data_IF_599499802400
#
_entry.id   IF_599499802400
#
_cell.length_a   1.000
_cell.length_b   1.000
_cell.length_c   1.000
_cell.angle_alpha   90.00
_cell.angle_beta   90.00
_cell.angle_gamma   90.00
#
_symmetry.space_group_name_H-M   'P 1'
#
loop_
_entity.id
_entity.type
_entity.pdbx_description
1 polymer ?
#
# COMPACT_ATOMS: atom_id res chain seq x y z
N UNK A 1 64.84 20.32 -24.89
CA UNK A 1 63.31 20.52 -23.78
C UNK A 1 62.42 21.17 -24.37
N UNK A 2 62.12 20.70 -25.89
CA UNK A 2 60.61 21.53 -26.58
C UNK A 2 60.02 20.16 -27.21
N UNK A 3 60.67 18.83 -26.63
CA UNK A 3 59.91 17.53 -27.54
C UNK A 3 59.53 16.69 -26.16
N UNK A 4 59.64 17.16 -24.60
CA UNK A 4 59.51 16.04 -23.47
C UNK A 4 58.30 17.06 -23.34
N UNK A 5 57.91 18.21 -23.61
CA UNK A 5 56.86 18.99 -23.16
C UNK A 5 55.55 18.41 -23.63
N UNK A 6 55.62 17.92 -25.40
CA UNK A 6 54.75 17.91 -25.65
C UNK A 6 53.88 15.94 -25.92
N UNK A 7 55.26 15.46 -25.19
CA UNK A 7 53.88 13.84 -24.98
C UNK A 7 53.84 13.87 -23.82
N UNK A 8 53.80 14.76 -22.90
CA UNK A 8 53.43 14.79 -21.43
C UNK A 8 52.21 15.37 -21.42
N UNK A 9 51.28 16.32 -22.50
CA UNK A 9 50.43 16.08 -22.96
C UNK A 9 49.31 15.50 -23.45
N UNK A 10 50.05 14.85 -24.20
CA UNK A 10 49.12 13.80 -25.30
C UNK A 10 48.43 12.52 -23.89
N UNK A 11 49.19 12.35 -23.11
CA UNK A 11 49.08 11.46 -21.99
C UNK A 11 48.24 11.72 -20.96
N UNK A 12 48.33 13.03 -20.96
CA UNK A 12 46.64 13.88 -19.44
C UNK A 12 45.29 13.88 -21.05
N UNK A 13 45.27 13.61 -21.95
CA UNK A 13 44.19 14.56 -23.03
C UNK A 13 43.44 12.66 -22.81
N UNK A 14 43.91 11.64 -23.02
CA UNK A 14 43.52 10.27 -23.12
C UNK A 14 42.72 10.12 -21.59
N UNK A 15 42.70 10.18 -20.82
CA UNK A 15 42.23 10.31 -18.93
C UNK A 15 41.16 10.33 -18.91
N UNK A 16 40.26 10.78 -19.43
CA UNK A 16 38.64 12.13 -18.97
C UNK A 16 38.38 11.84 -19.73
N UNK A 17 37.81 10.41 -20.59
CA UNK A 17 36.14 10.05 -21.14
C UNK A 17 35.82 9.01 -20.78
N UNK A 18 35.79 8.82 -19.22
CA UNK A 18 35.10 7.41 -18.70
C UNK A 18 34.16 8.66 -17.63
N UNK A 19 33.17 9.56 -18.25
CA UNK A 19 32.14 10.08 -16.93
C UNK A 19 31.07 9.12 -16.63
N UNK A 20 31.36 8.33 -16.87
CA UNK A 20 30.51 7.11 -16.56
C UNK A 20 28.90 7.77 -15.88
N UNK A 21 27.73 8.40 -16.50
CA UNK A 21 26.81 8.87 -15.27
C UNK A 21 26.48 7.91 -15.26
N UNK A 22 26.66 7.09 -14.00
CA UNK A 22 25.20 6.40 -13.01
C UNK A 22 24.18 6.99 -12.97
N UNK A 23 23.34 6.88 -14.04
CA UNK A 23 21.96 6.79 -13.58
C UNK A 23 21.75 5.68 -12.53
N UNK A 24 21.74 6.54 -11.57
CA UNK A 24 20.99 6.24 -10.43
C UNK A 24 19.64 5.80 -10.98
N UNK A 25 19.00 4.70 -11.24
CA UNK A 25 18.20 3.87 -11.24
C UNK A 25 17.33 4.21 -9.86
N UNK A 26 16.48 5.38 -9.51
CA UNK A 26 15.92 5.35 -8.70
C UNK A 26 14.96 4.26 -8.25
N UNK A 27 15.62 3.90 -7.31
CA UNK A 27 14.48 2.27 -6.74
C UNK A 27 13.07 3.13 -6.99
N UNK A 28 12.38 2.22 -8.30
CA UNK A 28 10.81 2.55 -9.25
C UNK A 28 10.15 1.34 -7.84
N UNK A 29 10.58 1.38 -6.37
CA UNK A 29 9.45 0.44 -5.57
C UNK A 29 8.33 1.24 -5.61
N UNK A 30 7.55 0.27 -5.86
CA UNK A 30 5.71 0.84 -6.20
C UNK A 30 5.92 1.66 -4.31
N UNK A 31 5.33 2.54 -4.59
CA UNK A 31 4.44 3.26 -2.87
C UNK A 31 3.77 2.03 -2.09
N UNK A 32 3.65 2.24 -0.92
CA UNK A 32 2.87 1.20 -0.28
C UNK A 32 2.18 1.59 1.13
N UNK A 33 1.06 1.85 0.91
CA UNK A 33 0.19 2.37 2.19
C UNK A 33 -1.26 1.50 2.46
N UNK A 34 -0.69 1.56 4.06
CA UNK A 34 -2.02 1.03 4.65
C UNK A 34 -3.28 2.09 5.27
N UNK A 35 -4.41 1.48 4.81
CA UNK A 35 -5.33 2.62 5.51
C UNK A 35 -6.51 2.06 6.24
N UNK A 36 -6.12 2.58 8.04
CA UNK A 36 -7.19 2.04 8.79
C UNK A 36 -8.63 2.41 8.65
N UNK A 37 -9.09 1.46 8.95
CA UNK A 37 -10.63 1.78 8.70
C UNK A 37 -10.87 1.10 10.42
N UNK A 38 -11.39 1.94 11.63
CA UNK A 38 -12.19 1.67 12.95
C UNK A 38 -13.40 2.27 13.56
N UNK A 39 -14.18 3.09 12.38
CA UNK A 39 -15.14 3.58 12.64
C UNK A 39 -16.54 2.48 11.87
N UNK A 40 -17.65 3.11 12.07
CA UNK A 40 -18.63 2.04 11.81
C UNK A 40 -19.51 3.67 10.87
N UNK A 41 -19.04 4.63 10.69
CA UNK A 41 -19.43 5.51 10.44
C UNK A 41 -19.25 5.81 8.64
N UNK A 42 -20.45 5.73 7.97
CA UNK A 42 -20.43 5.60 6.53
C UNK A 42 -19.36 6.97 5.49
N UNK A 43 -19.40 7.91 6.13
CA UNK A 43 -18.85 8.82 5.69
C UNK A 43 -17.19 8.55 5.62
N UNK A 44 -16.94 8.18 6.66
CA UNK A 44 -15.55 8.12 7.03
C UNK A 44 -14.86 6.87 5.70
N UNK A 45 -15.33 5.59 6.27
CA UNK A 45 -15.35 4.55 5.45
C UNK A 45 -15.38 4.81 3.69
N UNK A 46 -16.21 5.64 3.46
CA UNK A 46 -16.60 6.53 1.74
C UNK A 46 -15.29 7.22 1.38
N UNK A 47 -14.65 8.19 2.70
CA UNK A 47 -13.81 8.31 2.74
C UNK A 47 -12.60 7.63 1.95
N UNK A 48 -12.29 6.56 3.11
CA UNK A 48 -11.07 5.77 2.87
C UNK A 48 -10.88 4.64 1.44
N UNK A 49 -12.50 4.52 1.11
CA UNK A 49 -12.32 4.29 -0.39
C UNK A 49 -12.31 4.74 -1.55
N UNK A 50 -12.57 6.49 -1.17
CA UNK A 50 -12.12 7.26 -2.21
C UNK A 50 -10.55 7.79 -1.87
N UNK A 51 -9.59 7.44 -1.04
CA UNK A 51 -8.45 7.75 -0.80
C UNK A 51 -7.47 6.98 -1.47
N UNK A 52 -8.34 5.41 -1.49
CA UNK A 52 -7.29 4.30 -2.39
C UNK A 52 -7.70 4.32 -4.00
N UNK A 53 -8.56 4.72 -4.23
CA UNK A 53 -9.15 4.78 -5.52
C UNK A 53 -7.91 6.19 -5.87
N UNK A 54 -8.08 7.13 -5.55
CA UNK A 54 -7.58 8.71 -5.77
C UNK A 54 -5.78 8.30 -5.86
N UNK A 55 -5.10 7.83 -5.09
CA UNK A 55 -4.05 7.13 -5.16
C UNK A 55 -3.61 6.32 -6.20
N UNK A 56 -4.60 5.33 -6.55
CA UNK A 56 -4.17 4.49 -7.50
C UNK A 56 -4.38 5.61 -8.80
N UNK A 57 -5.24 6.23 -9.10
CA UNK A 57 -5.26 6.87 -9.91
C UNK A 57 -3.97 7.62 -10.59
N UNK A 58 -3.83 8.37 -9.09
CA UNK A 58 -2.47 9.40 -9.85
C UNK A 58 -1.01 8.57 -9.68
N UNK A 59 -0.79 7.99 -9.25
CA UNK A 59 0.24 6.72 -9.33
C UNK A 59 0.05 6.05 -10.25
N UNK A 60 -1.02 5.27 -10.69
CA UNK A 60 -0.82 3.94 -11.49
C UNK A 60 -1.17 2.49 -10.64
N UNK A 61 -1.96 1.93 -11.06
CA UNK A 61 -2.16 0.53 -10.20
C UNK A 61 -0.32 -0.32 -9.89
N UNK A 62 0.08 -0.21 -10.88
CA UNK A 62 1.69 -0.83 -10.94
C UNK A 62 2.45 0.03 -9.94
N UNK A 63 2.18 1.46 -9.74
CA UNK A 63 3.16 2.16 -8.98
C UNK A 63 2.92 2.07 -7.25
N UNK A 64 1.77 1.64 -7.01
CA UNK A 64 1.07 1.57 -5.52
C UNK A 64 0.53 0.64 -5.36
N UNK A 65 0.83 -0.03 -3.83
CA UNK A 65 0.07 -1.35 -3.31
C UNK A 65 -0.52 -0.30 -2.04
N UNK A 66 -1.73 -1.22 -1.92
CA UNK A 66 -2.41 -1.00 -0.91
C UNK A 66 -3.46 -1.26 -0.49
N UNK A 67 -3.04 -1.27 1.01
CA UNK A 67 -4.51 -2.41 1.92
C UNK A 67 -4.99 -1.62 2.76
N UNK A 68 -6.01 -1.90 2.78
CA UNK A 68 -7.29 -1.15 3.73
C UNK A 68 -7.58 -2.66 4.82
N UNK A 69 -7.09 -1.96 6.12
CA UNK A 69 -7.61 -2.81 7.10
C UNK A 69 -8.24 -2.44 7.77
N UNK A 70 -9.37 -3.17 8.62
CA UNK A 70 -10.78 -2.85 9.23
C UNK A 70 -11.23 -3.78 10.17
N UNK A 71 -11.12 -2.95 11.30
CA UNK A 71 -11.56 -3.78 12.73
C UNK A 71 -12.32 -3.16 13.55
N UNK A 72 -13.06 -3.48 14.56
CA UNK A 72 -13.51 -2.93 15.56
C UNK A 72 -14.84 -2.45 14.73
N UNK A 73 -15.83 -1.88 15.17
CA UNK A 73 -17.25 -1.17 14.40
C UNK A 73 -16.64 -0.97 12.45
N UNK A 74 -15.30 -0.90 12.64
CA UNK A 74 -14.92 -0.24 10.69
C UNK A 74 -15.17 -1.86 9.80
N UNK A 75 -15.10 -3.03 10.83
CA UNK A 75 -15.31 -4.23 10.39
C UNK A 75 -16.44 -4.77 9.26
N UNK A 76 -18.12 -3.89 9.88
CA UNK A 76 -19.18 -3.93 8.95
C UNK A 76 -18.78 -4.07 7.67
N UNK A 77 -17.93 -2.87 7.21
CA UNK A 77 -17.84 -2.55 5.93
C UNK A 77 -17.34 -4.15 4.65
N UNK A 78 -16.94 -4.65 5.35
CA UNK A 78 -15.74 -5.84 4.90
C UNK A 78 -17.08 -6.91 4.87
N UNK A 79 -18.20 -6.89 5.30
CA UNK A 79 -19.02 -7.91 5.21
C UNK A 79 -20.14 -7.83 4.20
N UNK A 80 -20.52 -8.94 3.59
CA UNK A 80 -21.63 -8.93 2.68
C UNK A 80 -22.95 -7.98 3.17
N UNK A 81 -22.98 -7.25 4.64
CA UNK A 81 -24.13 -6.58 4.81
C UNK A 81 -23.66 -5.42 4.25
N UNK A 82 -22.65 -5.39 4.03
CA UNK A 82 -22.29 -3.93 3.60
C UNK A 82 -22.70 -2.84 2.12
N UNK A 83 -23.33 -1.75 2.78
CA UNK A 83 -23.79 -0.92 1.41
C UNK A 83 -22.69 -0.88 0.47
N UNK A 84 -21.48 -0.82 0.60
CA UNK A 84 -20.29 -0.46 0.23
C UNK A 84 -19.65 -1.86 -0.86
N UNK A 85 -20.32 -3.08 -0.60
CA UNK A 85 -20.09 -4.29 -0.94
C UNK A 85 -19.69 -4.61 -2.36
N UNK A 86 -20.33 -3.92 -3.46
CA UNK A 86 -20.03 -4.08 -4.69
C UNK A 86 -18.77 -3.43 -5.29
N UNK A 87 -19.00 -2.38 -4.21
CA UNK A 87 -17.53 -1.61 -4.58
C UNK A 87 -16.52 -1.65 -3.97
N UNK A 88 -16.51 -2.32 -3.20
CA UNK A 88 -15.29 -3.51 -1.97
C UNK A 88 -14.85 -4.99 -2.89
N UNK A 89 -15.76 -5.53 -3.62
CA UNK A 89 -15.56 -6.31 -4.44
C UNK A 89 -14.88 -5.94 -5.59
N UNK A 90 -15.37 -5.16 -6.11
CA UNK A 90 -14.73 -4.26 -7.46
C UNK A 90 -13.20 -3.64 -7.03
N UNK A 91 -13.10 -2.96 -6.15
CA UNK A 91 -11.72 -2.66 -6.37
C UNK A 91 -10.87 -3.84 -5.99
N UNK A 92 -11.02 -5.06 -5.14
CA UNK A 92 -10.15 -6.03 -4.77
C UNK A 92 -10.03 -6.27 -6.05
N UNK A 93 -10.96 -6.82 -7.40
CA UNK A 93 -10.25 -7.75 -8.08
C UNK A 93 -9.50 -5.88 -9.01
N UNK A 94 -8.64 -4.88 -8.38
CA UNK A 94 -8.28 -3.56 -8.88
C UNK A 94 -6.48 -4.05 -7.93
N UNK A 95 -6.26 -4.91 -7.57
CA UNK A 95 -5.20 -5.24 -6.33
C UNK A 95 -5.31 -4.13 -5.43
N UNK A 96 -6.38 -3.70 -4.77
CA UNK A 96 -6.39 -2.64 -3.38
C UNK A 96 -7.23 -4.18 -2.71
N UNK A 97 -5.99 -4.69 -1.26
CA UNK A 97 -6.24 -5.53 -0.98
C UNK A 97 -6.69 -5.27 0.52
N UNK A 98 -7.88 -5.74 1.36
CA UNK A 98 -8.85 -5.81 2.17
C UNK A 98 -8.52 -6.85 3.45
N UNK A 99 -8.09 -6.32 4.59
CA UNK A 99 -7.56 -7.42 5.66
C UNK A 99 -9.05 -6.92 6.53
N UNK A 100 -9.39 -8.35 7.20
CA UNK A 100 -10.83 -8.18 7.83
C UNK A 100 -10.17 -8.83 9.57
N UNK A 101 -10.34 -7.81 10.48
CA UNK A 101 -9.45 -8.52 11.93
C UNK A 101 -10.11 -9.30 12.41
N UNK A 102 -9.68 -10.93 12.63
CA UNK A 102 -10.14 -11.83 12.98
C UNK A 102 -10.48 -11.96 14.37
N UNK A 103 -9.99 -11.00 14.97
CA UNK A 103 -10.31 -11.16 16.68
C UNK A 103 -11.43 -10.28 16.94
N UNK A 104 -11.91 -9.43 16.21
CA UNK A 104 -12.84 -8.77 15.33
C UNK A 104 -13.97 -8.95 15.64
N UNK A 105 -13.98 -9.85 14.42
CA UNK A 105 -14.74 -11.28 13.76
C UNK A 105 -15.04 -12.68 15.34
N UNK A 106 -14.28 -13.05 15.94
CA UNK A 106 -14.43 -13.74 17.00
C UNK A 106 -15.14 -12.90 17.93
N UNK A 107 -15.19 -11.77 18.09
CA UNK A 107 -15.93 -10.72 19.22
C UNK A 107 -17.00 -10.58 18.52
N UNK A 108 -17.55 -10.72 17.42
CA UNK A 108 -18.72 -10.49 16.62
C UNK A 108 -19.75 -11.62 17.11
N UNK A 109 -19.13 -12.72 16.77
CA UNK A 109 -19.70 -14.08 17.10
C UNK A 109 -19.93 -14.20 18.70
N UNK A 110 -18.91 -14.17 19.48
CA UNK A 110 -18.85 -14.72 20.58
C UNK A 110 -20.90 -13.74 21.39
N UNK A 111 -20.53 -12.48 20.57
CA UNK A 111 -21.96 -12.12 21.28
C UNK A 111 -23.18 -11.94 20.27
N UNK A 112 -23.17 -12.34 18.89
CA UNK A 112 -24.12 -12.90 17.77
C UNK A 112 -24.66 -14.29 17.72
N UNK A 113 -23.50 -14.98 18.53
CA UNK A 113 -23.74 -16.06 18.18
C UNK A 113 -23.50 -16.66 16.34
N UNK A 114 -23.14 -15.35 15.44
CA UNK A 114 -22.84 -16.33 14.14
C UNK A 114 -21.52 -15.33 13.71
N UNK A 115 -21.20 -15.83 13.13
CA UNK A 115 -19.66 -15.54 12.34
C UNK A 115 -19.60 -14.50 11.59
N UNK A 116 -19.18 -13.29 10.70
CA UNK A 116 -19.47 -12.61 9.77
C UNK A 116 -19.46 -13.26 8.83
N UNK A 117 -20.07 -13.05 7.68
CA UNK A 117 -19.54 -13.47 6.46
C UNK A 117 -19.39 -12.32 5.40
N UNK A 118 -17.39 -12.63 4.90
CA UNK A 118 -17.19 -11.30 4.52
C UNK A 118 -17.17 -11.42 3.26
N UNK A 119 -16.94 -10.19 2.08
CA UNK A 119 -17.26 -10.11 0.56
C UNK A 119 -15.84 -10.77 0.18
N UNK A 120 -16.53 -11.20 -0.90
CA UNK A 120 -14.89 -11.91 -1.66
C UNK A 120 -13.79 -10.95 -2.07
N UNK A 121 -12.87 -11.09 -2.04
CA UNK A 121 -11.48 -10.68 -1.92
C UNK A 121 -10.89 -9.92 -0.78
N UNK A 122 -11.76 -10.47 0.37
CA UNK A 122 -11.78 -9.92 1.70
C UNK A 122 -10.79 -11.02 2.11
N UNK A 123 -9.51 -10.66 2.80
CA UNK A 123 -8.28 -11.91 3.61
C UNK A 123 -8.57 -11.33 5.63
N UNK A 124 -8.62 -12.44 6.11
CA UNK A 124 -8.74 -12.49 7.33
C UNK A 124 -7.07 -12.28 8.26
N UNK A 125 -7.08 -11.33 9.15
CA UNK A 125 -5.36 -10.99 9.43
C UNK A 125 -5.94 -12.01 10.81
N UNK A 126 -4.95 -12.06 11.83
CA UNK A 126 -5.38 -12.06 12.93
C UNK A 126 -5.44 -11.08 13.95
N UNK A 127 -4.83 -10.15 14.03
CA UNK A 127 -5.44 -9.01 14.10
C UNK A 127 -5.19 -7.80 13.54
N UNK A 128 -5.88 -6.76 13.46
CA UNK A 128 -5.91 -5.54 12.26
C UNK A 128 -4.65 -4.64 12.51
N UNK A 129 -4.59 -4.27 14.12
CA UNK A 129 -3.71 -3.24 14.57
C UNK A 129 -2.18 -4.32 14.23
N UNK A 130 -2.02 -5.37 14.65
CA UNK A 130 -0.89 -6.45 14.27
C UNK A 130 -0.69 -6.43 13.06
N UNK A 131 -1.67 -6.20 11.82
CA UNK A 131 -0.94 -6.20 10.75
C UNK A 131 -0.63 -5.14 9.80
N UNK A 132 -1.41 -3.89 10.73
CA UNK A 132 -0.80 -2.50 10.62
C UNK A 132 0.80 -2.22 10.50
N UNK A 133 1.48 -3.16 11.79
CA UNK A 133 2.19 -2.78 12.32
C UNK A 133 3.17 -3.42 11.37
N UNK A 134 2.89 -4.64 10.97
CA UNK A 134 3.43 -5.33 10.23
C UNK A 134 3.93 -4.59 9.17
N UNK A 135 2.54 -4.50 8.61
CA UNK A 135 2.43 -3.60 7.08
C UNK A 135 3.57 -2.30 7.08
N UNK A 136 3.66 -1.27 8.31
CA UNK A 136 4.47 -0.14 8.55
C UNK A 136 5.94 -0.39 8.69
N UNK A 137 6.15 -1.97 9.13
CA UNK A 137 7.52 -2.28 9.58
C UNK A 137 8.27 -3.07 7.62
N UNK A 138 7.45 -3.21 7.43
CA UNK A 138 7.60 -3.64 5.72
C UNK A 138 7.62 -2.12 4.50
N UNK A 139 7.87 -0.61 5.44
CA UNK A 139 7.24 0.28 4.39
C UNK A 139 6.62 0.99 4.52
N UNK A 140 5.55 0.44 4.70
CA UNK A 140 3.91 0.55 4.11
C UNK A 140 3.92 2.32 4.60
N UNK A 141 3.50 3.59 4.22
CA UNK A 141 2.78 4.63 4.90
C UNK A 141 1.59 4.18 5.30
N UNK A 142 1.36 5.22 6.61
CA UNK A 142 -0.04 4.53 7.31
C UNK A 142 -1.12 6.02 6.96
N UNK A 143 -2.37 5.91 7.34
CA UNK A 143 -3.10 6.54 6.91
C UNK A 143 -4.02 6.42 7.83
N UNK A 144 -5.26 6.96 8.28
CA UNK A 144 -6.40 7.22 9.09
C UNK A 144 -7.16 8.18 8.56
N UNK A 145 -8.61 8.27 8.00
CA UNK A 145 -9.57 9.02 7.71
C UNK A 145 -10.21 9.38 8.27
#
# INVERSE_FOLDING_TARGET
MKTVTQSLMALMLLMGLFTSSVVLAGDTSPHKIVIQVSTDDPRTQKIALNNAVNLQKALGQDNVVIEIVAYGPGLGMLTSSSKEGPRITSLAMQDIKFSACGNTMKGIEKKTGKMPVLLDGVTVTEAGVLRIMELQEQGYAYVRP
#
